data_IF_566064930523
#
_entry.id   IF_566064930523
#
_cell.length_a   1.000
_cell.length_b   1.000
_cell.length_c   1.000
_cell.angle_alpha   90.00
_cell.angle_beta   90.00
_cell.angle_gamma   90.00
#
_symmetry.space_group_name_H-M   'P 1'
#
loop_
_entity.id
_entity.type
_entity.pdbx_description
1 polymer ?
#
# COMPACT_ATOMS: atom_id res chain seq x y z
N UNK A 1 17.89 4.51 2.01
CA UNK A 1 17.12 4.96 0.69
C UNK A 1 15.94 4.82 0.75
N UNK A 2 14.91 3.64 1.10
CA UNK A 2 12.80 3.43 0.27
C UNK A 2 12.70 3.88 1.63
N UNK A 3 12.96 4.12 2.78
CA UNK A 3 12.29 4.12 3.99
C UNK A 3 12.70 6.39 4.14
N UNK A 4 13.68 6.82 3.28
CA UNK A 4 13.92 7.97 3.36
C UNK A 4 13.29 8.52 2.56
N UNK A 5 12.86 8.05 1.03
CA UNK A 5 12.36 8.21 0.39
C UNK A 5 10.65 8.48 0.25
N UNK A 6 10.04 7.02 1.09
CA UNK A 6 9.08 7.32 1.46
C UNK A 6 8.25 8.00 2.63
N UNK A 7 9.11 8.39 3.36
CA UNK A 7 8.83 9.24 4.98
C UNK A 7 8.99 10.73 4.57
N UNK A 8 9.83 11.18 3.38
CA UNK A 8 10.15 12.65 2.94
C UNK A 8 9.16 12.62 1.90
N UNK A 9 9.46 14.27 1.96
CA UNK A 9 8.21 15.18 0.76
C UNK A 9 8.98 15.03 -0.67
N UNK A 10 9.70 14.13 -1.07
CA UNK A 10 10.85 14.89 -1.87
C UNK A 10 10.75 13.79 -3.19
N UNK A 11 9.75 12.66 -3.23
CA UNK A 11 9.50 11.57 -4.29
C UNK A 11 8.07 11.50 -4.19
N UNK A 12 7.76 9.93 -3.95
CA UNK A 12 6.65 9.71 -3.55
C UNK A 12 6.19 9.06 -2.29
N UNK A 13 5.31 9.46 -1.92
CA UNK A 13 4.28 9.69 -0.60
C UNK A 13 2.88 8.86 -0.16
N UNK A 14 2.55 8.61 0.93
CA UNK A 14 1.49 8.31 0.95
C UNK A 14 -0.02 9.47 0.96
N UNK A 15 -0.76 9.16 0.01
CA UNK A 15 -2.27 10.04 0.22
C UNK A 15 -3.17 9.21 0.26
N UNK A 16 -4.51 9.95 0.87
CA UNK A 16 -5.58 9.51 1.20
C UNK A 16 -6.86 10.28 0.38
N UNK A 17 -7.38 9.47 -0.57
CA UNK A 17 -8.31 10.98 -1.41
C UNK A 17 -9.65 10.01 -1.53
N UNK A 18 -10.92 10.30 -1.64
CA UNK A 18 -11.91 10.12 -2.73
C UNK A 18 -12.45 9.92 -3.39
N UNK A 19 -12.62 8.72 -4.49
CA UNK A 19 -12.51 8.73 -5.86
C UNK A 19 -14.08 8.49 -5.68
N UNK A 20 -15.50 9.35 -6.11
CA UNK A 20 -16.59 8.54 -6.21
C UNK A 20 -16.87 7.93 -7.61
N UNK A 21 -16.10 7.64 -8.41
CA UNK A 21 -16.15 7.14 -9.87
C UNK A 21 -15.76 5.96 -9.68
N UNK A 22 -14.47 5.29 -8.61
CA UNK A 22 -14.35 3.52 -8.11
C UNK A 22 -15.27 3.38 -7.10
N UNK A 23 -16.37 3.43 -6.67
CA UNK A 23 -17.46 2.56 -5.91
C UNK A 23 -18.10 1.75 -6.37
N UNK A 24 -18.35 0.66 -5.92
CA UNK A 24 -18.57 -0.58 -6.49
C UNK A 24 -17.27 -1.48 -7.45
N UNK A 25 -16.74 -0.58 -7.39
CA UNK A 25 -15.05 -1.40 -8.01
C UNK A 25 -14.32 -2.45 -7.01
N UNK A 26 -13.79 -3.90 -7.24
CA UNK A 26 -13.11 -4.85 -6.97
C UNK A 26 -11.65 -3.98 -6.43
N UNK A 27 -10.84 -4.01 -5.29
CA UNK A 27 -9.77 -3.49 -5.27
C UNK A 27 -8.93 -4.36 -5.92
N UNK A 28 -8.99 -5.22 -6.82
CA UNK A 28 -8.20 -6.23 -7.49
C UNK A 28 -8.00 -5.03 -8.90
N UNK A 29 -9.39 -4.55 -8.96
CA UNK A 29 -9.30 -4.09 -10.48
C UNK A 29 -8.90 -1.92 -10.00
N UNK A 30 -9.13 -1.46 -8.66
CA UNK A 30 -8.45 -0.01 -8.42
C UNK A 30 -6.83 -0.39 -8.50
N UNK A 31 -6.67 -1.35 -7.90
CA UNK A 31 -5.14 -1.82 -8.17
C UNK A 31 -4.36 -0.99 -9.24
N UNK A 32 -5.00 -1.32 -10.14
CA UNK A 32 -4.67 -1.07 -11.69
C UNK A 32 -5.02 -0.17 -12.60
N UNK A 33 -5.72 0.61 -11.95
CA UNK A 33 -6.69 1.87 -11.94
C UNK A 33 -6.16 3.06 -12.19
N UNK A 34 -4.67 3.39 -11.56
CA UNK A 34 -3.77 4.49 -11.55
C UNK A 34 -2.39 4.08 -12.60
N UNK A 35 -2.37 4.93 -13.38
CA UNK A 35 -1.17 5.00 -14.14
C UNK A 35 -0.07 5.87 -13.17
N UNK A 36 0.07 6.89 -12.76
CA UNK A 36 0.55 7.58 -11.83
C UNK A 36 0.78 7.13 -10.42
N UNK A 37 0.33 6.44 -9.57
CA UNK A 37 0.00 5.81 -8.02
C UNK A 37 -0.18 4.41 -7.99
N UNK A 38 0.59 3.91 -7.07
CA UNK A 38 -0.05 2.87 -6.56
C UNK A 38 -1.09 2.69 -4.99
N UNK A 39 -2.14 1.96 -5.37
CA UNK A 39 -2.94 1.69 -4.43
C UNK A 39 -2.53 0.85 -3.60
N UNK A 40 -2.23 1.24 -2.42
CA UNK A 40 -1.57 0.20 -0.78
C UNK A 40 -2.81 -0.16 -0.08
N UNK A 41 -4.25 0.39 0.33
CA UNK A 41 -4.94 0.43 1.28
C UNK A 41 -6.62 0.87 0.90
N UNK A 42 -7.31 1.30 1.81
CA UNK A 42 -8.32 1.87 1.82
C UNK A 42 -8.67 2.14 3.45
N UNK A 43 -9.39 3.32 3.18
CA UNK A 43 -10.17 3.96 4.07
C UNK A 43 -11.16 3.71 4.78
N UNK A 44 -12.13 3.07 5.22
CA UNK A 44 -13.49 2.50 5.14
C UNK A 44 -14.59 3.58 5.74
N UNK A 45 -15.40 3.95 5.26
CA UNK A 45 -16.20 4.63 5.90
C UNK A 45 -17.36 4.26 6.64
N UNK A 46 -17.53 2.75 6.49
CA UNK A 46 -18.63 1.98 7.50
C UNK A 46 -17.77 1.48 8.74
N UNK A 47 -16.65 1.75 8.68
CA UNK A 47 -16.03 1.50 10.19
C UNK A 47 -15.29 2.71 10.46
N UNK A 48 -16.04 4.07 10.39
CA UNK A 48 -15.56 5.10 11.31
C UNK A 48 -14.19 5.66 10.75
N UNK A 49 -14.16 5.78 9.45
CA UNK A 49 -12.34 5.70 8.99
C UNK A 49 -11.43 4.76 9.34
N UNK A 50 -11.36 3.59 9.69
CA UNK A 50 -10.40 2.87 10.02
C UNK A 50 -9.49 2.62 8.32
N UNK A 51 -8.50 2.26 8.83
CA UNK A 51 -7.47 2.16 7.30
C UNK A 51 -6.96 0.91 7.14
N UNK A 52 -7.32 -0.15 6.72
CA UNK A 52 -7.45 -1.08 5.91
C UNK A 52 -5.74 -0.97 4.73
N UNK A 53 -4.44 -1.76 5.46
CA UNK A 53 -3.55 -1.81 3.82
C UNK A 53 -3.38 -3.22 3.35
N UNK A 54 -3.43 -3.33 2.76
CA UNK A 54 -3.06 -4.68 1.73
C UNK A 54 -4.79 -5.15 1.91
N UNK A 55 -5.72 -4.49 1.85
CA UNK A 55 -7.47 -5.62 1.58
C UNK A 55 -7.12 -6.34 0.49
N UNK A 56 -8.37 -7.23 0.98
CA UNK A 56 -8.30 -8.70 0.31
C UNK A 56 -8.76 -8.09 -1.71
N UNK A 57 -8.41 -8.76 -2.59
CA UNK A 57 -8.59 -8.82 -3.77
C UNK A 57 -10.02 -7.98 -4.08
N UNK A 58 -10.61 -8.76 -3.36
CA UNK A 58 -12.17 -9.05 -3.62
C UNK A 58 -13.44 -7.79 -2.79
N UNK A 59 -12.41 -7.06 -1.98
CA UNK A 59 -12.67 -6.29 -1.36
C UNK A 59 -13.33 -5.22 -2.22
N UNK A 60 -15.12 -4.72 -2.07
CA UNK A 60 -15.58 -3.71 -3.31
C UNK A 60 -15.78 -2.58 -2.37
N UNK A 61 -15.56 -1.29 -3.34
CA UNK A 61 -15.48 -0.27 -2.66
C UNK A 61 -16.82 0.64 -2.19
N UNK A 62 -16.98 1.08 -1.10
CA UNK A 62 -18.56 1.35 -0.66
C UNK A 62 -18.01 2.85 -1.05
N UNK A 63 -20.16 3.83 -1.05
CA UNK A 63 -19.96 4.70 -0.62
C UNK A 63 -19.11 5.65 0.10
N UNK A 64 -18.70 6.65 0.23
CA UNK A 64 -17.69 7.38 1.09
C UNK A 64 -16.26 6.45 1.33
N UNK A 65 -16.03 5.42 1.15
CA UNK A 65 -14.55 4.96 1.38
C UNK A 65 -13.43 5.79 0.37
N UNK A 66 -12.39 5.95 0.85
CA UNK A 66 -10.88 6.71 0.44
C UNK A 66 -9.98 5.70 -0.01
N UNK A 67 -9.36 5.88 -0.95
CA UNK A 67 -7.98 5.06 -1.30
C UNK A 67 -6.94 5.42 -1.03
N UNK A 68 -6.12 4.83 -0.73
CA UNK A 68 -4.35 5.30 0.09
C UNK A 68 -3.75 4.43 -0.88
N UNK A 69 -3.35 5.67 -1.54
CA UNK A 69 -2.39 5.26 -2.83
C UNK A 69 -0.74 6.11 -2.44
N UNK A 70 0.16 5.15 -2.91
CA UNK A 70 1.77 6.08 -2.56
C UNK A 70 1.81 6.85 -4.51
N UNK A 71 1.97 8.11 -4.12
CA UNK A 71 2.09 9.25 -5.70
C UNK A 71 2.91 10.37 -5.11
N UNK A 72 3.43 10.55 -6.15
CA UNK A 72 4.61 12.06 -5.81
C UNK A 72 4.00 12.99 -5.21
N UNK A 73 2.41 13.32 -5.74
CA UNK A 73 2.01 15.01 -5.35
C UNK A 73 0.20 14.45 -4.97
N UNK A 74 -0.57 15.10 -4.00
CA UNK A 74 -1.75 14.82 -4.09
C UNK A 74 -2.96 15.15 -5.19
N UNK A 75 -2.01 15.87 -6.25
CA UNK A 75 -2.81 16.28 -7.14
C UNK A 75 -1.78 15.87 -8.94
N UNK A 76 -1.18 15.07 -8.53
CA UNK A 76 -0.62 14.41 -9.76
C UNK A 76 -1.02 12.98 -9.80
N UNK A 77 -1.66 12.69 -9.83
CA UNK A 77 -2.58 11.34 -10.03
C UNK A 77 -4.28 11.18 -10.15
N UNK A 78 -4.49 10.38 -11.18
CA UNK A 78 -6.38 9.99 -11.24
C UNK A 78 -6.29 8.95 -11.90
N UNK A 79 -7.59 7.87 -11.19
CA UNK A 79 -7.59 7.03 -12.01
C UNK A 79 -8.22 7.26 -13.91
N UNK A 80 -7.72 6.19 -14.49
CA UNK A 80 -8.06 5.78 -15.26
C UNK A 80 -8.48 4.38 -16.15
N UNK A 81 -9.36 4.05 -17.28
CA UNK A 81 -9.70 2.97 -17.55
C UNK A 81 -8.98 2.26 -17.50
N UNK A 82 -9.51 0.55 -16.98
CA UNK A 82 -8.79 -0.27 -16.64
C UNK A 82 -7.99 -0.49 -17.77
N UNK A 83 -6.38 -1.24 -17.55
CA UNK A 83 -5.25 -1.36 -18.72
C UNK A 83 -6.25 -2.74 -18.76
N UNK A 84 -5.84 -3.42 -19.92
CA UNK A 84 -5.09 -4.86 -20.37
C UNK A 84 -4.19 -5.35 -20.01
N UNK A 85 -4.12 -5.92 -18.42
CA UNK A 85 -3.51 -7.08 -18.13
C UNK A 85 -3.18 -8.62 -18.58
N UNK A 86 -2.39 -8.60 -18.83
CA UNK A 86 -2.14 -10.34 -18.94
C UNK A 86 -1.90 -11.02 -17.81
N UNK A 87 -2.97 -11.97 -17.59
CA UNK A 87 -2.94 -12.86 -15.95
C UNK A 87 -1.68 -14.17 -16.76
N UNK A 88 -1.49 -14.51 -15.23
CA UNK A 88 -0.46 -15.59 -15.31
C UNK A 88 -0.14 -16.42 -14.22
N UNK A 89 0.76 -17.12 -13.72
CA UNK A 89 1.17 -17.28 -12.31
C UNK A 89 2.56 -17.33 -12.30
N UNK A 90 3.15 -17.14 -11.25
CA UNK A 90 4.58 -16.82 -10.42
C UNK A 90 5.19 -18.11 -10.95
N UNK A 91 6.83 -18.34 -11.45
CA UNK A 91 7.34 -19.22 -11.74
C UNK A 91 7.34 -20.08 -10.78
N UNK A 92 7.66 -19.63 -9.61
CA UNK A 92 8.08 -19.76 -8.09
C UNK A 92 7.09 -19.62 -7.01
N UNK A 93 6.81 -20.27 -6.63
CA UNK A 93 5.57 -20.04 -5.57
C UNK A 93 5.76 -20.41 -4.43
N UNK A 94 7.24 -20.58 -3.53
CA UNK A 94 7.48 -21.46 -2.97
C UNK A 94 8.24 -20.34 -1.96
N UNK A 95 7.87 -20.20 -0.73
CA UNK A 95 8.37 -19.69 0.54
C UNK A 95 9.84 -20.33 1.03
N UNK A 96 11.01 -19.66 0.70
CA UNK A 96 12.41 -20.63 1.38
C UNK A 96 12.26 -20.70 2.62
N UNK A 97 13.20 -21.43 3.71
CA UNK A 97 12.98 -21.17 4.79
C UNK A 97 14.00 -20.50 4.95
N UNK A 98 14.05 -18.92 5.94
CA UNK A 98 14.59 -17.82 6.44
C UNK A 98 15.86 -18.32 6.86
N UNK A 99 16.98 -18.50 6.41
CA UNK A 99 18.69 -18.25 7.11
C UNK A 99 18.78 -17.66 8.65
N UNK A 100 19.23 -18.28 9.07
CA UNK A 100 19.81 -17.92 10.21
C UNK A 100 20.38 -16.56 10.12
N UNK A 101 20.06 -15.35 11.08
CA UNK A 101 20.86 -14.12 10.99
C UNK A 101 22.12 -14.14 12.13
N UNK A 102 22.80 -13.15 11.99
CA UNK A 102 23.52 -13.31 12.84
C UNK A 102 23.86 -11.31 13.06
N UNK A 103 23.52 -10.67 13.97
CA UNK A 103 23.18 -9.42 13.99
C UNK A 103 23.92 -9.01 15.52
N UNK A 104 24.62 -7.76 15.32
CA UNK A 104 25.86 -7.34 16.53
C UNK A 104 25.61 -5.82 16.63
N UNK A 105 24.22 -5.59 17.90
CA UNK A 105 24.68 -4.72 18.49
C UNK A 105 25.80 -3.92 19.51
N UNK A 106 26.53 -2.53 18.51
CA UNK A 106 27.61 -2.09 20.05
C UNK A 106 27.05 -1.10 20.33
N UNK A 107 27.24 -1.10 21.57
CA UNK A 107 27.07 -0.06 23.07
C UNK A 107 25.22 -0.76 23.41
N UNK A 108 25.13 0.35 24.51
CA UNK A 108 24.18 -0.01 25.32
C UNK A 108 22.72 1.09 25.37
N UNK A 109 21.93 0.95 24.29
CA UNK A 109 21.01 1.55 23.85
C UNK A 109 20.26 1.90 25.38
N UNK A 110 19.63 2.99 25.55
CA UNK A 110 18.40 3.31 26.40
C UNK A 110 17.45 2.74 25.72
N UNK A 111 16.96 1.77 26.24
CA UNK A 111 15.35 1.30 26.12
C UNK A 111 15.94 -0.50 25.47
N UNK A 112 16.71 -0.52 25.43
CA UNK A 112 17.54 -1.69 24.00
C UNK A 112 16.50 -3.11 24.12
N UNK A 113 15.81 -3.15 25.22
CA UNK A 113 14.34 -4.11 25.58
C UNK A 113 13.64 -4.01 24.30
N UNK A 114 13.31 -3.27 24.21
CA UNK A 114 12.35 -2.74 23.03
C UNK A 114 12.79 -3.13 21.58
N UNK A 115 13.95 -3.08 21.23
CA UNK A 115 14.64 -3.80 20.10
C UNK A 115 14.85 -5.08 20.27
N UNK A 116 14.62 -5.75 21.26
CA UNK A 116 14.73 -7.10 21.33
C UNK A 116 13.81 -8.19 21.20
N UNK A 117 12.67 -7.64 21.97
CA UNK A 117 11.28 -8.24 22.20
C UNK A 117 10.30 -7.80 20.98
#
# INVERSE_FOLDING_TARGET
QIWEDILGFENCEFYIKRWPQLVGMQFEDVLISFPDAVPCGIKMASYGGKIILNPDDCYVLQEGDEVIVIAEDDDTYTPSPLPKVRRGYPPKDFVGPKSPERILFCGWRRDMEDMIM
#
